data_IF_474594716072
#
_entry.id   IF_474594716072
#
_cell.length_a   1.000
_cell.length_b   1.000
_cell.length_c   1.000
_cell.angle_alpha   90.00
_cell.angle_beta   90.00
_cell.angle_gamma   90.00
#
_symmetry.space_group_name_H-M   'P 1'
#
loop_
_entity.id
_entity.type
_entity.pdbx_description
1 polymer ?
#
# COMPACT_ATOMS: atom_id res chain seq x y z
N UNK A 1 -20.26 -0.51 -27.21
CA UNK A 1 -21.47 -1.54 -26.61
C UNK A 1 -22.42 -0.85 -25.31
N UNK A 2 -23.27 -0.94 -25.54
CA UNK A 2 -24.15 -0.78 -23.86
C UNK A 2 -24.23 -1.98 -23.51
N UNK A 3 -23.86 -2.23 -21.94
CA UNK A 3 -23.78 -3.46 -21.15
C UNK A 3 -25.33 -4.02 -20.98
N UNK A 4 -25.44 -5.70 -20.74
CA UNK A 4 -26.51 -5.98 -20.60
C UNK A 4 -26.77 -5.89 -19.26
N UNK A 5 -26.03 -5.08 -18.72
CA UNK A 5 -26.15 -4.96 -17.18
C UNK A 5 -26.99 -3.54 -16.48
N UNK A 6 -27.40 -4.56 -15.44
CA UNK A 6 -28.55 -3.35 -14.55
C UNK A 6 -27.58 -2.21 -13.72
N UNK A 7 -27.91 -0.69 -14.44
CA UNK A 7 -26.66 0.41 -13.61
C UNK A 7 -26.18 0.39 -12.55
N UNK A 8 -26.61 -0.93 -11.44
CA UNK A 8 -25.50 -0.51 -10.37
C UNK A 8 -24.48 -1.23 -10.47
N UNK A 9 -23.93 -2.40 -11.73
CA UNK A 9 -22.79 -2.56 -11.52
C UNK A 9 -22.15 -1.86 -13.23
N UNK A 10 -22.13 -0.59 -13.33
CA UNK A 10 -21.36 0.02 -13.92
C UNK A 10 -20.61 0.93 -12.81
N UNK A 11 -19.29 1.14 -13.48
CA UNK A 11 -18.10 1.94 -12.27
C UNK A 11 -18.21 3.29 -12.42
N UNK A 12 -17.97 4.17 -11.19
CA UNK A 12 -18.16 5.57 -10.81
C UNK A 12 -16.64 5.60 -11.74
N UNK A 13 -16.75 7.30 -12.37
CA UNK A 13 -15.56 7.16 -13.12
C UNK A 13 -14.16 7.81 -11.92
N UNK A 14 -14.69 8.07 -10.99
CA UNK A 14 -13.71 8.44 -9.52
C UNK A 14 -13.13 6.71 -9.20
N UNK A 15 -13.86 5.89 -9.06
CA UNK A 15 -13.61 4.22 -8.74
C UNK A 15 -12.69 3.48 -9.50
N UNK A 16 -12.89 3.85 -11.51
CA UNK A 16 -11.92 3.48 -11.93
C UNK A 16 -10.56 4.18 -12.50
N UNK A 17 -10.69 5.80 -11.50
CA UNK A 17 -9.86 6.22 -11.62
C UNK A 17 -8.88 5.62 -10.47
N UNK A 18 -8.88 5.65 -9.36
CA UNK A 18 -8.17 5.08 -8.10
C UNK A 18 -8.00 3.16 -8.15
N UNK A 19 -8.53 2.81 -9.21
CA UNK A 19 -8.11 1.69 -9.73
C UNK A 19 -7.47 1.17 -10.74
N UNK A 20 -7.34 2.25 -11.79
CA UNK A 20 -6.12 2.75 -12.40
C UNK A 20 -5.01 3.09 -11.32
N UNK A 21 -4.95 3.80 -10.86
CA UNK A 21 -3.90 4.62 -9.94
C UNK A 21 -3.27 3.48 -8.98
N UNK A 22 -4.06 2.33 -8.60
CA UNK A 22 -3.55 1.41 -7.54
C UNK A 22 -3.31 0.29 -8.45
N UNK A 23 -2.82 0.38 -9.51
CA UNK A 23 -2.06 -0.43 -10.78
C UNK A 23 -2.95 -1.91 -10.84
N UNK A 24 -4.56 -2.39 -10.39
CA UNK A 24 -5.16 -3.17 -9.96
C UNK A 24 -5.62 -4.07 -11.11
N UNK A 25 -5.18 -3.45 -12.62
CA UNK A 25 -5.46 -3.72 -14.04
C UNK A 25 -4.19 -4.50 -14.41
N UNK A 26 -2.83 -4.02 -13.96
CA UNK A 26 -1.67 -4.57 -14.22
C UNK A 26 -1.89 -6.22 -14.11
N UNK A 27 -1.61 -7.41 -14.82
CA UNK A 27 -1.90 -8.99 -14.41
C UNK A 27 -0.47 -9.44 -14.31
N UNK A 28 -0.53 -10.77 -14.34
CA UNK A 28 0.88 -11.63 -14.38
C UNK A 28 1.16 -11.63 -16.12
N UNK A 29 2.37 -11.63 -16.51
CA UNK A 29 2.89 -12.65 -18.04
C UNK A 29 2.44 -13.80 -18.40
N UNK A 30 2.17 -14.73 -17.64
CA UNK A 30 1.88 -15.94 -17.86
C UNK A 30 -0.31 -15.87 -17.61
N UNK A 31 -0.96 -16.70 -18.15
CA UNK A 31 -2.26 -16.46 -17.78
C UNK A 31 -2.93 -17.93 -17.96
N UNK A 32 -3.82 -18.13 -17.20
CA UNK A 32 -4.57 -19.39 -16.82
C UNK A 32 -6.34 -19.39 -17.90
N UNK A 33 -6.11 -20.48 -18.60
CA UNK A 33 -7.11 -20.82 -18.97
C UNK A 33 -8.43 -20.60 -19.45
N UNK A 34 -8.94 -20.87 -17.25
CA UNK A 34 -10.20 -19.80 -17.20
C UNK A 34 -10.04 -18.40 -16.36
N UNK A 35 -8.95 -17.87 -16.65
CA UNK A 35 -8.99 -16.73 -16.77
C UNK A 35 -8.96 -15.53 -17.51
N UNK A 36 -8.88 -15.86 -18.91
CA UNK A 36 -8.56 -15.36 -20.20
C UNK A 36 -9.61 -14.49 -20.62
N UNK A 37 -10.89 -15.02 -19.89
CA UNK A 37 -12.41 -14.13 -20.29
C UNK A 37 -12.04 -12.95 -19.68
N UNK A 38 -11.75 -12.64 -18.75
CA UNK A 38 -11.23 -11.58 -17.70
C UNK A 38 -10.02 -10.73 -18.26
N UNK A 39 -9.43 -10.96 -18.79
CA UNK A 39 -7.97 -10.31 -19.80
C UNK A 39 -8.41 -9.38 -20.85
N UNK A 40 -8.14 -8.20 -21.18
CA UNK A 40 -8.51 -7.71 -22.32
C UNK A 40 -7.34 -7.45 -23.25
N UNK A 41 -6.03 -7.51 -23.01
CA UNK A 41 -4.82 -7.25 -24.20
C UNK A 41 -3.66 -7.84 -23.56
N UNK A 42 -2.76 -8.11 -24.14
CA UNK A 42 -1.67 -8.41 -23.79
C UNK A 42 -0.42 -7.33 -24.32
N UNK A 43 0.11 -6.62 -23.51
CA UNK A 43 1.18 -5.53 -23.42
C UNK A 43 2.33 -6.21 -24.36
N UNK A 44 3.40 -5.07 -24.89
CA UNK A 44 4.54 -5.17 -25.75
C UNK A 44 5.75 -6.22 -24.61
N UNK A 45 5.19 -5.92 -23.05
CA UNK A 45 6.78 -6.42 -22.00
C UNK A 45 6.21 -7.96 -21.92
N UNK A 46 5.08 -8.35 -22.72
CA UNK A 46 4.16 -9.67 -22.70
C UNK A 46 3.48 -9.86 -21.08
N UNK A 47 3.21 -8.79 -20.60
CA UNK A 47 2.50 -8.52 -19.30
C UNK A 47 0.82 -8.38 -19.99
N UNK A 48 -0.03 -8.64 -18.84
CA UNK A 48 -1.35 -9.18 -19.35
C UNK A 48 -2.49 -7.87 -18.76
N UNK A 49 -2.68 -7.87 -19.28
CA UNK A 49 -3.58 -6.62 -18.57
C UNK A 49 -5.44 -6.77 -18.23
N UNK A 50 -5.83 -6.65 -17.08
CA UNK A 50 -6.82 -7.30 -17.03
C UNK A 50 -7.88 -6.02 -17.05
N UNK A 51 -9.64 -6.66 -17.41
CA UNK A 51 -11.09 -5.59 -17.51
C UNK A 51 -11.26 -5.19 -16.59
N UNK A 52 -11.08 -3.89 -16.23
CA UNK A 52 -11.40 -2.75 -14.80
C UNK A 52 -13.38 -2.79 -15.04
N UNK A 53 -13.95 -3.10 -16.62
CA UNK A 53 -15.22 -2.87 -16.16
C UNK A 53 -15.54 -4.29 -15.34
N UNK A 54 -15.24 -5.79 -15.78
CA UNK A 54 -14.73 -6.61 -15.05
C UNK A 54 -14.52 -7.21 -13.62
N UNK A 55 -13.59 -6.08 -13.22
CA UNK A 55 -12.85 -6.29 -11.80
C UNK A 55 -14.28 -5.62 -10.83
N UNK A 56 -15.04 -4.48 -11.54
CA UNK A 56 -16.11 -3.53 -10.49
C UNK A 56 -17.24 -4.94 -10.96
N UNK A 57 -17.70 -5.24 -11.84
CA UNK A 57 -18.83 -5.98 -12.30
C UNK A 57 -18.75 -7.06 -10.72
N UNK A 58 -17.37 -7.59 -10.98
CA UNK A 58 -17.07 -9.05 -9.65
C UNK A 58 -17.24 -8.38 -8.00
N UNK A 59 -17.08 -7.30 -8.15
CA UNK A 59 -16.57 -6.77 -7.05
C UNK A 59 -18.35 -6.36 -6.12
N UNK A 60 -19.07 -5.46 -7.24
CA UNK A 60 -20.46 -5.78 -7.25
C UNK A 60 -21.30 -6.54 -6.87
N UNK A 61 -20.95 -8.09 -7.57
CA UNK A 61 -20.98 -9.21 -7.31
C UNK A 61 -20.94 -10.08 -6.15
N UNK A 62 -19.69 -10.11 -5.66
CA UNK A 62 -19.64 -10.38 -4.64
C UNK A 62 -20.27 -9.63 -3.01
N UNK A 63 -19.74 -8.41 -3.09
CA UNK A 63 -20.71 -7.58 -2.46
C UNK A 63 -22.38 -8.07 -1.95
N UNK A 64 -23.17 -8.40 -3.02
CA UNK A 64 -24.28 -8.37 -3.23
C UNK A 64 -24.48 -10.41 -2.04
N UNK A 65 -23.85 -11.25 -2.37
CA UNK A 65 -23.64 -12.35 -1.92
C UNK A 65 -23.02 -12.27 -0.44
N UNK A 66 -22.16 -11.28 -0.03
CA UNK A 66 -21.94 -11.25 1.45
C UNK A 66 -22.98 -10.69 1.96
N UNK A 67 -23.36 -9.38 1.30
CA UNK A 67 -24.91 -9.26 1.72
C UNK A 67 -25.82 -9.61 2.41
N UNK A 68 -26.13 -10.82 1.58
CA UNK A 68 -27.04 -11.84 1.96
C UNK A 68 -26.77 -12.57 3.34
N UNK A 69 -25.52 -12.67 3.87
CA UNK A 69 -25.64 -13.25 5.17
C UNK A 69 -25.57 -12.43 6.43
N UNK A 70 -26.70 -12.57 6.62
CA UNK A 70 -27.54 -12.17 8.75
C UNK A 70 -26.51 -11.93 8.96
N UNK A 71 -25.53 -12.93 9.54
CA UNK A 71 -24.77 -12.73 10.61
C UNK A 71 -22.84 -12.12 9.93
N UNK A 72 -22.71 -11.04 10.62
CA UNK A 72 -21.65 -10.50 9.43
C UNK A 72 -20.47 -11.44 10.27
N UNK A 73 -20.46 -11.94 11.35
CA UNK A 73 -19.16 -12.71 11.72
C UNK A 73 -19.31 -14.29 10.82
N UNK A 74 -20.27 -14.69 10.64
CA UNK A 74 -19.72 -16.26 9.89
C UNK A 74 -19.27 -16.25 8.30
N UNK A 75 -18.69 -14.48 8.29
CA UNK A 75 -17.74 -14.35 7.07
C UNK A 75 -16.64 -14.40 7.35
N UNK A 76 -15.46 -15.14 6.66
CA UNK A 76 -14.20 -15.11 7.01
C UNK A 76 -13.36 -14.79 6.21
N UNK A 77 -12.24 -13.77 6.49
CA UNK A 77 -11.52 -12.94 5.55
C UNK A 77 -10.29 -13.33 6.04
N UNK A 78 -9.61 -14.11 5.04
CA UNK A 78 -8.17 -14.83 4.90
C UNK A 78 -7.01 -14.17 4.23
N UNK A 79 -6.32 -13.95 4.37
CA UNK A 79 -4.49 -13.32 3.63
C UNK A 79 -3.30 -14.25 4.18
N UNK A 80 -2.67 -15.03 4.22
CA UNK A 80 -1.55 -15.41 3.95
C UNK A 80 -0.75 -13.87 3.82
N UNK A 81 -1.11 -13.40 2.48
CA UNK A 81 0.47 -12.47 2.22
C UNK A 81 0.20 -11.08 3.18
N UNK A 82 1.75 -11.25 3.16
CA UNK A 82 1.64 -10.10 4.24
C UNK A 82 0.91 -8.50 4.02
N UNK A 83 0.89 -8.44 2.44
CA UNK A 83 0.30 -7.05 2.06
C UNK A 83 -1.35 -6.93 1.67
N UNK A 84 -1.95 -8.81 2.31
CA UNK A 84 -3.17 -8.01 2.97
C UNK A 84 -4.04 -8.59 4.17
N UNK A 85 -2.52 -8.38 5.13
CA UNK A 85 -2.66 -9.10 6.84
C UNK A 85 -3.92 -7.82 6.99
N UNK A 86 -2.94 -6.43 7.29
CA UNK A 86 -3.90 -5.28 7.23
C UNK A 86 -4.82 -4.93 6.56
N UNK A 87 -4.90 -5.56 5.57
CA UNK A 87 -6.61 -5.26 4.68
C UNK A 87 -7.69 -6.02 5.18
N UNK A 88 -7.08 -7.36 5.28
CA UNK A 88 -8.07 -8.26 6.06
C UNK A 88 -8.53 -7.80 7.72
N UNK A 89 -7.27 -7.28 7.94
CA UNK A 89 -7.70 -6.94 9.62
C UNK A 89 -9.10 -5.51 9.24
N UNK A 90 -8.49 -4.52 8.83
CA UNK A 90 -9.65 -3.50 8.56
C UNK A 90 -11.18 -3.38 8.11
N UNK A 91 -10.90 -4.78 6.99
CA UNK A 91 -12.04 -5.32 6.54
C UNK A 91 -13.01 -5.95 7.56
N UNK A 92 -12.60 -6.62 8.41
CA UNK A 92 -13.55 -7.45 9.54
C UNK A 92 -13.75 -6.69 10.84
N UNK A 93 -12.75 -5.16 11.14
CA UNK A 93 -12.83 -4.58 11.66
C UNK A 93 -14.31 -3.65 11.31
N UNK A 94 -14.65 -3.35 10.18
CA UNK A 94 -15.79 -2.25 9.33
C UNK A 94 -16.76 -2.82 9.01
N UNK A 95 -16.53 -4.57 8.91
CA UNK A 95 -17.86 -4.98 8.07
C UNK A 95 -18.50 -6.20 9.24
N UNK A 96 -17.43 -6.25 10.33
CA UNK A 96 -17.92 -7.31 11.51
C UNK A 96 -17.74 -8.41 11.07
N UNK A 97 -16.75 -8.81 10.23
CA UNK A 97 -16.10 -10.39 10.11
C UNK A 97 -15.28 -10.89 10.55
N UNK A 98 -14.99 -12.40 10.33
CA UNK A 98 -13.76 -12.62 11.35
C UNK A 98 -12.52 -13.13 10.47
N UNK A 99 -11.76 -12.24 10.94
CA UNK A 99 -10.34 -12.06 10.22
C UNK A 99 -9.62 -13.58 9.89
N UNK A 100 -8.56 -14.17 9.71
CA UNK A 100 -7.47 -14.49 9.50
C UNK A 100 -6.34 -14.10 8.73
N UNK A 101 -5.63 -13.26 9.59
CA UNK A 101 -4.10 -12.46 8.79
C UNK A 101 -2.90 -13.83 9.27
N UNK A 102 -2.55 -13.91 8.37
CA UNK A 102 -1.08 -14.57 8.10
C UNK A 102 -1.49 -16.46 8.14
N UNK A 103 -0.26 -17.03 8.91
CA UNK A 103 -0.54 -18.12 8.79
C UNK A 103 -1.80 -19.17 9.30
N UNK A 104 -2.35 -19.30 7.84
CA UNK A 104 -3.43 -20.41 8.26
C UNK A 104 -3.22 -21.39 8.67
N UNK A 105 -3.85 -22.22 9.72
CA UNK A 105 -3.93 -23.29 10.64
C UNK A 105 -4.39 -23.97 9.72
N UNK A 106 -4.21 -25.66 9.22
CA UNK A 106 -4.60 -26.73 8.59
C UNK A 106 -5.60 -26.96 9.96
N UNK A 107 -6.88 -27.67 9.36
CA UNK A 107 -8.09 -28.09 10.58
C UNK A 107 -8.85 -26.89 10.80
N UNK A 108 -8.51 -25.23 10.64
CA UNK A 108 -9.57 -24.84 11.07
C UNK A 108 -10.93 -24.67 10.94
N UNK A 109 -11.75 -25.01 9.52
CA UNK A 109 -12.92 -25.61 9.09
C UNK A 109 -12.94 -27.09 9.38
N UNK A 110 -12.02 -28.20 9.26
CA UNK A 110 -12.39 -29.67 9.32
C UNK A 110 -12.26 -29.93 10.84
N UNK A 111 -11.59 -29.36 11.82
CA UNK A 111 -11.21 -29.91 12.93
C UNK A 111 -11.92 -29.02 14.49
N UNK A 112 -13.23 -29.58 14.50
CA UNK A 112 -13.78 -29.23 15.86
C UNK A 112 -13.30 -29.26 17.05
N UNK A 113 -11.96 -30.42 17.31
CA UNK A 113 -11.83 -30.30 18.45
C UNK A 113 -10.95 -29.18 18.73
N UNK A 114 -10.09 -28.37 17.47
CA UNK A 114 -9.02 -26.95 17.81
C UNK A 114 -9.68 -26.00 17.84
N UNK A 115 -8.92 -24.98 19.31
CA UNK A 115 -9.49 -23.79 19.84
C UNK A 115 -9.84 -22.52 18.90
N UNK A 116 -9.23 -23.16 17.44
CA UNK A 116 -9.10 -22.28 16.29
C UNK A 116 -10.38 -22.62 15.07
N UNK A 117 -11.23 -23.57 15.74
CA UNK A 117 -11.73 -23.70 14.72
C UNK A 117 -13.15 -22.43 14.71
N UNK A 118 -13.90 -22.64 12.96
CA UNK A 118 -14.85 -21.63 12.55
C UNK A 118 -15.65 -22.60 11.49
N UNK A 119 -16.56 -22.18 11.64
CA UNK A 119 -17.44 -23.01 10.58
C UNK A 119 -18.16 -21.87 9.97
N UNK A 120 -17.34 -20.59 9.09
CA UNK A 120 -17.77 -19.83 8.61
C UNK A 120 -18.78 -20.34 7.20
N UNK A 121 -19.68 -19.24 6.71
CA UNK A 121 -21.09 -19.65 5.43
C UNK A 121 -20.17 -19.07 4.48
N UNK A 122 -19.48 -18.18 4.38
CA UNK A 122 -18.56 -17.86 2.87
C UNK A 122 -17.30 -17.40 3.72
N UNK A 123 -16.31 -17.69 2.33
CA UNK A 123 -14.88 -17.20 2.67
C UNK A 123 -14.19 -16.28 1.74
N UNK A 124 -13.22 -15.43 2.03
CA UNK A 124 -13.27 -14.56 1.03
C UNK A 124 -11.67 -14.10 0.97
N UNK A 125 -10.77 -14.72 0.08
CA UNK A 125 -9.33 -14.80 -0.08
C UNK A 125 -8.47 -14.33 -0.77
N UNK A 126 -7.20 -13.92 -0.37
CA UNK A 126 -6.17 -12.66 -1.09
C UNK A 126 -5.74 -13.52 -2.59
N UNK A 127 -5.13 -14.82 -2.32
CA UNK A 127 -4.95 -15.24 -3.52
C UNK A 127 -4.50 -16.82 -3.26
N UNK A 128 -5.40 -17.36 -4.30
CA UNK A 128 -5.68 -18.89 -4.38
C UNK A 128 -4.55 -19.63 -4.35
N UNK A 129 -3.43 -18.82 -5.27
CA UNK A 129 -2.60 -19.91 -5.16
C UNK A 129 -1.41 -19.81 -3.66
N UNK A 130 -1.43 -18.75 -2.63
CA UNK A 130 -0.67 -18.86 -0.97
C UNK A 130 -1.91 -19.54 -0.71
N UNK A 131 -2.94 -19.16 -0.67
CA UNK A 131 -3.77 -19.58 0.75
C UNK A 131 -4.86 -20.46 0.31
N UNK A 132 -4.32 -21.79 -0.42
CA UNK A 132 -5.11 -22.77 -1.04
C UNK A 132 -5.29 -24.08 -0.07
N UNK A 133 -4.87 -23.87 1.22
CA UNK A 133 -4.98 -24.80 2.18
C UNK A 133 -6.18 -24.17 2.27
N UNK A 134 -6.76 -23.09 2.74
CA UNK A 134 -8.05 -23.33 3.48
C UNK A 134 -9.18 -23.05 2.41
N UNK A 135 -9.29 -22.74 0.64
CA UNK A 135 -9.50 -23.06 -0.27
C UNK A 135 -10.06 -24.84 -0.29
N UNK A 136 -8.83 -25.84 -0.44
CA UNK A 136 -9.03 -26.75 -0.17
C UNK A 136 -10.09 -27.52 0.91
N UNK A 137 -9.85 -26.82 2.59
CA UNK A 137 -10.54 -27.24 3.76
C UNK A 137 -12.22 -26.46 3.68
N UNK A 138 -12.13 -25.42 2.89
CA UNK A 138 -13.95 -24.96 2.22
C UNK A 138 -14.27 -26.01 1.13
N UNK A 139 -13.60 -26.83 0.86
CA UNK A 139 -13.87 -27.67 -0.23
C UNK A 139 -14.82 -29.54 0.56
N UNK A 140 -14.06 -29.41 1.53
CA UNK A 140 -14.60 -30.88 2.47
C UNK A 140 -15.91 -30.00 3.34
N UNK A 141 -16.28 -28.76 3.45
CA UNK A 141 -17.28 -28.54 4.38
C UNK A 141 -18.13 -27.63 3.25
N UNK A 142 -17.98 -27.63 2.14
CA UNK A 142 -19.11 -26.80 0.91
C UNK A 142 -19.29 -25.92 1.71
N UNK A 143 -18.20 -25.02 1.97
CA UNK A 143 -18.02 -23.51 1.79
C UNK A 143 -17.54 -23.06 0.71
N UNK A 144 -18.63 -21.66 0.16
CA UNK A 144 -18.58 -20.93 -0.97
C UNK A 144 -17.28 -20.08 -0.97
N UNK A 145 -16.66 -19.93 -2.07
CA UNK A 145 -15.26 -19.52 -1.89
C UNK A 145 -15.07 -18.22 -2.90
N UNK A 146 -15.22 -16.71 -2.37
CA UNK A 146 -14.70 -15.56 -2.89
C UNK A 146 -13.38 -15.29 -3.37
N UNK A 147 -12.39 -15.04 -4.13
CA UNK A 147 -10.96 -14.89 -4.28
C UNK A 147 -10.44 -13.79 -4.97
N UNK A 148 -9.52 -13.40 -4.47
CA UNK A 148 -8.57 -12.34 -5.26
C UNK A 148 -7.72 -13.17 -6.09
N UNK A 149 -7.97 -12.55 -7.74
CA UNK A 149 -7.13 -13.77 -8.75
C UNK A 149 -7.03 -12.71 -9.78
N UNK A 150 -5.21 -12.82 -9.74
CA UNK A 150 -4.99 -12.42 -10.74
C UNK A 150 -4.32 -13.57 -12.00
N UNK A 151 -3.89 -13.18 -13.39
CA UNK A 151 -4.19 -14.16 -14.30
C UNK A 151 -3.31 -15.46 -14.26
N UNK A 152 -2.57 -15.42 -13.49
CA UNK A 152 -2.01 -16.54 -13.06
C UNK A 152 -2.39 -17.75 -12.08
N UNK A 153 -3.42 -17.37 -11.19
CA UNK A 153 -4.09 -17.63 -10.00
C UNK A 153 -4.47 -18.48 -10.41
N UNK A 154 -4.60 -19.92 -10.07
CA UNK A 154 -5.76 -21.09 -9.64
C UNK A 154 -6.89 -21.08 -9.50
N UNK A 155 -7.85 -21.25 -10.51
CA UNK A 155 -9.38 -20.99 -10.18
C UNK A 155 -9.47 -22.65 -10.52
N UNK A 156 -9.68 -23.18 -8.83
CA UNK A 156 -10.14 -24.42 -8.48
C UNK A 156 -10.49 -24.19 -7.45
N UNK A 157 -12.11 -24.87 -7.07
CA UNK A 157 -13.05 -24.61 -5.86
C UNK A 157 -13.05 -23.46 -5.27
N UNK A 158 -13.22 -22.22 -6.54
CA UNK A 158 -13.25 -20.92 -6.34
C UNK A 158 -14.52 -20.64 -6.99
N UNK A 159 -15.69 -20.10 -6.40
CA UNK A 159 -17.03 -19.76 -7.37
C UNK A 159 -16.95 -18.37 -7.93
N UNK A 160 -16.69 -17.28 -7.24
CA UNK A 160 -16.47 -15.99 -7.32
C UNK A 160 -15.09 -15.96 -7.57
N UNK A 161 -14.30 -15.61 -8.55
CA UNK A 161 -12.85 -14.77 -9.18
C UNK A 161 -13.12 -13.49 -9.15
N UNK A 162 -12.49 -12.30 -8.52
CA UNK A 162 -12.90 -11.17 -8.51
C UNK A 162 -10.95 -10.90 -9.22
N UNK A 163 -11.31 -10.64 -10.76
CA UNK A 163 -10.02 -10.32 -11.67
C UNK A 163 -9.01 -9.14 -11.10
N UNK A 164 -8.40 -9.32 -10.29
CA UNK A 164 -6.93 -8.24 -9.75
C UNK A 164 -5.84 -8.60 -9.71
N UNK A 165 -4.89 -7.68 -9.87
CA UNK A 165 -3.36 -7.89 -8.87
C UNK A 165 -3.09 -8.08 -8.13
N UNK A 166 -3.00 -9.38 -7.33
CA UNK A 166 -3.01 -9.91 -6.12
C UNK A 166 -1.64 -9.80 -5.61
N UNK A 167 -0.46 -9.36 -6.09
CA UNK A 167 0.85 -8.96 -5.55
C UNK A 167 1.21 -7.70 -5.53
N UNK A 168 0.52 -6.38 -5.89
CA UNK A 168 1.00 -4.95 -5.56
C UNK A 168 0.26 -4.67 -4.33
N UNK A 169 1.25 -4.32 -2.97
CA UNK A 169 0.53 -3.38 -1.73
C UNK A 169 -0.70 -2.88 -2.03
N UNK A 170 -0.62 -1.44 -2.91
CA UNK A 170 -2.06 -0.64 -2.97
C UNK A 170 -3.63 -1.31 -3.65
N UNK A 171 -2.62 -2.29 -4.66
CA UNK A 171 -4.20 -2.87 -5.63
C UNK A 171 -5.17 -3.97 -4.41
N UNK A 172 -4.04 -4.93 -3.47
CA UNK A 172 -4.93 -5.40 -2.50
C UNK A 172 -6.23 -4.57 -1.49
N UNK A 173 -5.02 -4.04 -0.62
CA UNK A 173 -6.06 -3.17 0.18
C UNK A 173 -7.03 -1.93 -0.75
N UNK A 174 -6.74 -1.57 -1.88
CA UNK A 174 -7.76 -1.06 -2.25
C UNK A 174 -9.51 -1.96 -2.87
N UNK A 175 -9.03 -3.07 -3.12
CA UNK A 175 -9.97 -3.81 -3.40
C UNK A 175 -10.95 -4.32 -2.25
N UNK A 176 -10.07 -4.73 -0.77
CA UNK A 176 -10.93 -4.69 0.39
C UNK A 176 -11.59 -3.83 0.72
N UNK A 177 -10.99 -2.58 0.56
CA UNK A 177 -11.74 -1.22 1.07
C UNK A 177 -13.33 -1.00 -0.02
N UNK A 178 -13.04 -1.35 -1.03
CA UNK A 178 -13.85 -1.46 -2.63
C UNK A 178 -14.99 -2.20 -1.89
N UNK A 179 -14.71 -3.43 -1.53
CA UNK A 179 -15.46 -4.34 -1.09
C UNK A 179 -15.97 -4.18 0.55
N UNK A 180 -15.58 -3.31 1.34
CA UNK A 180 -16.38 -3.36 2.46
C UNK A 180 -17.36 -1.67 2.17
N UNK A 181 -16.65 -0.96 1.70
CA UNK A 181 -17.66 0.17 0.91
C UNK A 181 -19.08 -0.49 0.57
N UNK A 182 -18.96 -1.12 -0.68
CA UNK A 182 -19.93 -1.88 -1.08
C UNK A 182 -20.84 -2.87 -0.18
N UNK A 183 -20.53 -3.30 0.45
CA UNK A 183 -21.22 -4.37 1.72
C UNK A 183 -21.96 -3.48 2.44
N UNK A 184 -21.09 -2.01 2.78
CA UNK A 184 -21.81 -1.21 4.07
C UNK A 184 -22.75 -0.36 3.21
N UNK A 185 -22.65 0.27 2.11
CA UNK A 185 -23.73 0.46 0.73
C UNK A 185 -24.73 -0.76 0.74
N UNK A 186 -24.78 -1.98 0.62
CA UNK A 186 -25.80 -2.78 0.82
C UNK A 186 -26.73 -3.14 2.14
N UNK A 187 -25.95 -2.81 2.97
CA UNK A 187 -26.52 -2.99 4.40
C UNK A 187 -26.87 -1.89 5.12
N UNK A 188 -26.88 -0.95 3.81
CA UNK A 188 -27.51 0.41 4.27
C UNK A 188 -26.58 1.54 5.35
N UNK A 189 -25.82 0.87 5.98
CA UNK A 189 -25.09 1.59 6.71
C UNK A 189 -24.67 2.75 5.90
N UNK A 190 -24.30 3.36 5.06
CA UNK A 190 -23.76 4.18 4.68
C UNK A 190 -24.97 4.19 3.46
N UNK A 191 -25.85 5.58 3.85
CA UNK A 191 -27.16 6.02 3.69
C UNK A 191 -27.04 6.17 1.82
N UNK A 192 -26.29 6.50 0.90
CA UNK A 192 -25.98 6.72 -0.41
C UNK A 192 -25.01 6.65 -1.18
N UNK A 193 -25.29 6.06 -2.26
CA UNK A 193 -23.37 5.72 -3.36
C UNK A 193 -22.99 7.27 -3.73
N UNK A 194 -23.78 8.44 -3.37
CA UNK A 194 -23.54 9.73 -4.06
C UNK A 194 -22.69 10.22 -2.36
N UNK A 195 -22.73 9.85 -0.84
CA UNK A 195 -22.30 9.91 0.04
C UNK A 195 -20.63 9.59 0.05
N UNK A 196 -19.45 9.97 0.01
CA UNK A 196 -18.05 9.55 -0.03
C UNK A 196 -17.97 8.63 1.42
N UNK A 197 -17.43 7.85 1.45
CA UNK A 197 -17.16 6.73 2.57
C UNK A 197 -15.63 7.56 3.37
N UNK A 198 -16.32 8.30 4.38
CA UNK A 198 -15.38 8.85 5.84
C UNK A 198 -13.93 8.00 6.42
N UNK A 199 -13.62 6.76 5.48
CA UNK A 199 -12.64 6.25 5.82
C UNK A 199 -11.72 6.36 4.52
N UNK A 200 -10.40 6.61 4.47
CA UNK A 200 -9.42 6.57 3.74
C UNK A 200 -9.01 5.57 2.97
N UNK A 201 -8.64 5.35 1.79
CA UNK A 201 -8.25 4.24 1.14
C UNK A 201 -6.91 3.52 1.80
N UNK A 202 -6.06 4.46 2.18
CA UNK A 202 -4.74 4.28 2.73
C UNK A 202 -4.73 3.52 3.93
N UNK A 203 -5.70 3.60 4.86
CA UNK A 203 -6.01 2.70 6.14
C UNK A 203 -5.53 0.99 5.79
N UNK A 204 -6.11 0.68 4.45
CA UNK A 204 -6.35 -0.82 3.98
C UNK A 204 -4.96 -1.33 3.47
N UNK A 205 -3.88 -0.24 3.06
CA UNK A 205 -2.65 -0.42 2.93
C UNK A 205 -1.97 -1.11 3.41
N UNK A 206 -1.07 -1.85 3.43
CA UNK A 206 0.10 -2.57 3.84
C UNK A 206 1.26 -1.43 3.86
N UNK A 207 1.60 -1.25 5.07
CA UNK A 207 2.83 -0.37 4.97
C UNK A 207 4.43 -1.27 5.50
N UNK A 208 5.29 -1.05 4.81
CA UNK A 208 6.45 -2.45 5.55
C UNK A 208 7.09 -1.27 7.26
N UNK A 209 6.91 -2.24 8.04
CA UNK A 209 7.16 -1.88 9.22
C UNK A 209 8.01 -1.07 9.65
N UNK A 210 9.34 -1.09 8.39
CA UNK A 210 11.10 -0.42 8.78
C UNK A 210 10.54 1.09 7.84
N UNK A 211 10.07 1.43 7.01
CA UNK A 211 9.08 2.37 6.15
C UNK A 211 8.81 3.09 6.93
N UNK A 212 7.79 2.12 8.26
CA UNK A 212 6.71 3.27 9.08
C UNK A 212 8.04 3.51 10.39
N UNK A 213 8.82 2.71 10.81
CA UNK A 213 9.59 3.16 11.93
C UNK A 213 10.50 4.79 11.21
N UNK A 214 11.03 4.86 10.15
CA UNK A 214 11.53 6.02 9.52
C UNK A 214 10.49 6.80 9.00
N UNK A 215 9.34 7.09 8.86
CA UNK A 215 8.71 7.79 8.31
C UNK A 215 7.57 8.57 10.00
N UNK A 216 7.65 7.78 10.96
CA UNK A 216 7.71 8.45 12.61
C UNK A 216 8.86 8.85 12.83
N UNK A 217 9.68 8.13 13.06
CA UNK A 217 11.37 9.22 13.20
C UNK A 217 11.77 10.73 12.46
N UNK A 218 11.00 9.97 10.81
CA UNK A 218 11.60 11.78 10.34
C UNK A 218 10.71 12.46 10.65
N UNK A 219 8.92 11.90 11.21
CA UNK A 219 8.20 12.83 12.06
C UNK A 219 8.14 13.57 12.95
N UNK A 220 9.22 12.61 14.07
CA UNK A 220 9.32 13.22 15.12
C UNK A 220 11.22 14.12 14.90
N UNK A 221 11.94 14.40 14.57
CA UNK A 221 12.77 15.35 14.20
C UNK A 221 12.28 16.23 13.27
N UNK A 222 11.08 16.09 12.63
CA UNK A 222 10.42 17.58 12.03
C UNK A 222 9.35 18.12 13.08
N UNK A 223 8.74 17.52 14.15
CA UNK A 223 8.21 18.01 14.89
C UNK A 223 9.08 18.64 16.13
N UNK A 224 10.25 18.55 16.53
CA UNK A 224 11.23 18.59 16.95
C UNK A 224 11.84 20.11 16.60
N UNK A 225 11.95 19.89 15.29
CA UNK A 225 12.23 21.51 14.37
C UNK A 225 11.77 22.28 14.42
N UNK A 226 10.23 22.15 14.61
CA UNK A 226 8.90 22.72 13.99
C UNK A 226 8.60 23.34 15.50
N UNK A 227 9.19 22.13 17.14
CA UNK A 227 9.07 23.30 18.54
C UNK A 227 10.41 23.83 18.44
N UNK A 228 11.65 23.83 17.80
CA UNK A 228 12.55 24.39 17.95
C UNK A 228 12.46 25.72 17.45
N UNK A 229 11.99 25.89 15.68
CA UNK A 229 11.47 27.15 15.08
C UNK A 229 10.58 28.13 16.31
N UNK A 230 9.85 27.47 17.24
CA UNK A 230 8.72 28.05 17.45
C UNK A 230 9.61 28.94 18.81
N UNK A 231 10.99 28.71 18.98
CA UNK A 231 11.51 29.38 20.01
C UNK A 231 12.85 30.57 18.90
N UNK A 232 12.34 30.88 17.79
CA UNK A 232 13.59 31.66 17.30
C UNK A 232 12.08 32.36 15.84
N UNK A 233 11.73 33.48 16.58
CA UNK A 233 11.21 34.58 16.40
C UNK A 233 11.03 35.65 17.46
N UNK A 234 11.04 36.60 17.13
CA UNK A 234 11.26 38.03 15.34
C UNK A 234 12.68 38.44 15.46
N UNK A 235 13.49 38.50 14.17
CA UNK A 235 14.23 39.12 13.45
C UNK A 235 13.61 40.62 13.24
N UNK A 236 13.79 41.64 14.07
CA UNK A 236 13.58 43.04 13.81
C UNK A 236 14.25 43.36 12.56
N UNK A 237 13.67 44.28 11.18
CA UNK A 237 14.61 44.84 10.69
C UNK A 237 14.30 45.92 10.35
N UNK A 238 13.19 46.99 11.17
CA UNK A 238 13.02 48.63 10.95
C UNK A 238 13.47 49.78 11.85
N UNK A 239 14.87 50.17 11.49
CA UNK A 239 16.10 51.19 12.21
C UNK A 239 16.99 51.75 11.04
N UNK A 240 16.27 52.58 10.49
CA UNK A 240 17.11 53.94 10.01
C UNK A 240 16.89 55.25 10.79
N UNK A 241 17.34 55.89 11.65
CA UNK A 241 17.17 56.95 12.12
C UNK A 241 18.04 57.34 13.12
N UNK A 242 18.89 58.91 12.81
CA UNK A 242 20.21 58.80 14.06
C UNK A 242 19.75 60.21 14.70
N UNK A 243 19.88 60.45 16.05
CA UNK A 243 20.27 61.83 16.42
C UNK A 243 20.77 62.14 17.78
N UNK A 244 22.14 61.96 18.10
CA UNK A 244 22.10 62.61 19.52
C UNK A 244 22.15 62.11 20.74
N UNK A 245 23.29 62.63 21.32
CA UNK A 245 24.68 63.52 21.78
C UNK A 245 24.84 63.67 23.60
N UNK A 246 26.08 64.09 23.57
CA UNK A 246 26.83 64.40 25.04
C UNK A 246 27.01 63.39 26.32
N UNK A 247 28.41 63.24 25.78
CA UNK A 247 28.86 62.67 27.86
C UNK A 247 29.45 61.31 27.72
N UNK A 248 30.41 60.90 28.50
CA UNK A 248 31.63 61.93 28.69
C UNK A 248 33.02 61.26 29.41
N UNK A 249 33.91 61.82 28.52
CA UNK A 249 35.44 61.52 29.59
C UNK A 249 36.12 60.37 30.23
N UNK A 250 37.38 59.83 29.84
CA UNK A 250 38.14 58.60 30.53
C UNK A 250 38.37 57.50 30.19
N UNK A 251 39.15 56.52 30.02
CA UNK A 251 40.71 57.33 29.52
C UNK A 251 41.60 56.34 29.08
N UNK A 252 43.04 56.40 28.45
CA UNK A 252 44.38 55.78 28.68
C UNK A 252 44.41 54.20 28.35
N UNK A 253 45.25 53.52 27.77
CA UNK A 253 45.98 53.90 26.46
C UNK A 253 46.31 52.84 25.87
N UNK A 254 46.72 52.63 24.27
CA UNK A 254 47.31 51.37 23.61
C UNK A 254 48.93 51.33 23.50
N UNK A 255 49.29 50.43 23.83
CA UNK A 255 50.64 49.91 23.23
C UNK A 255 51.28 48.52 23.26
N UNK A 256 50.77 47.85 21.56
CA UNK A 256 51.66 46.91 21.22
C UNK A 256 51.83 46.49 19.48
N UNK A 257 52.58 47.22 18.88
CA UNK A 257 53.19 46.75 17.47
C UNK A 257 54.17 46.93 17.60
N UNK A 258 54.71 46.59 15.83
CA UNK A 258 54.00 45.83 15.30
C UNK A 258 54.68 44.57 14.99
N UNK A 259 55.20 44.36 13.41
CA UNK A 259 55.93 44.56 12.28
C UNK A 259 56.02 43.24 10.89
N UNK A 260 56.00 43.12 10.24
CA UNK A 260 55.77 44.11 9.33
C UNK A 260 55.38 43.18 7.89
N UNK A 261 54.72 43.54 6.76
CA UNK A 261 54.32 43.40 5.23
C UNK A 261 54.90 42.24 4.68
N UNK A 262 54.00 41.72 3.71
CA UNK A 262 54.44 41.63 2.31
C UNK A 262 53.67 40.66 1.55
N UNK A 263 52.85 41.08 0.62
CA UNK A 263 52.92 40.15 -0.71
C UNK A 263 51.90 38.98 -1.35
N UNK A 264 51.25 38.94 -2.48
CA UNK A 264 50.79 38.00 -3.41
C UNK A 264 49.14 37.13 -2.76
N UNK A 265 47.64 37.52 -2.85
CA UNK A 265 47.39 37.25 -4.69
C UNK A 265 47.61 35.79 -5.22
N UNK A 266 46.81 35.33 -5.17
CA UNK A 266 45.47 34.97 -6.11
C UNK A 266 44.38 33.65 -5.99
N UNK A 267 43.71 34.01 -6.89
CA UNK A 267 42.68 32.80 -7.22
C UNK A 267 42.88 31.43 -7.93
N UNK A 268 41.90 30.44 -7.66
CA UNK A 268 41.84 29.71 -8.35
C UNK A 268 40.45 28.58 -7.27
N UNK A 269 38.99 28.51 -7.77
CA UNK A 269 38.66 27.57 -8.87
C UNK A 269 38.52 26.40 -8.74
N UNK A 270 37.73 25.71 -8.98
CA UNK A 270 37.43 24.24 -8.53
C UNK A 270 36.98 23.23 -9.63
N UNK A 271 37.36 22.41 -9.87
CA UNK A 271 36.81 21.22 -11.58
C UNK A 271 38.03 20.64 -12.02
N UNK A 272 37.81 19.12 -12.11
CA UNK A 272 38.01 18.56 -12.95
C UNK A 272 38.60 17.45 -11.83
N UNK A 273 37.27 16.38 -11.66
CA UNK A 273 37.81 14.80 -11.37
C UNK A 273 38.70 14.06 -11.41
N UNK A 274 39.10 13.36 -10.54
CA UNK A 274 39.34 11.25 -10.62
C UNK A 274 39.01 11.04 -9.60
N UNK A 275 38.01 9.59 -10.12
CA UNK A 275 38.37 8.36 -10.37
C UNK A 275 38.67 7.61 -9.43
N UNK A 276 38.31 5.89 -9.33
CA UNK A 276 39.32 5.20 -8.13
C UNK A 276 38.19 4.05 -9.15
N UNK A 277 39.22 3.53 -9.88
CA UNK A 277 39.45 2.06 -10.57
C UNK A 277 38.32 0.65 -9.58
N UNK A 278 37.69 0.09 -10.45
CA UNK A 278 37.43 -1.10 -10.46
C UNK A 278 38.10 -2.37 -11.11
N UNK A 279 38.88 -3.30 -10.82
CA UNK A 279 39.09 -4.49 -11.86
C UNK A 279 40.00 -5.13 -10.86
N UNK A 280 39.36 -6.82 -10.87
CA UNK A 280 39.81 -7.95 -9.78
C UNK A 280 39.85 -9.09 -10.29
N UNK A 281 40.74 -9.53 -11.67
CA UNK A 281 41.09 -10.88 -12.16
C UNK A 281 42.35 -10.68 -12.69
N UNK A 282 43.15 -11.79 -13.26
CA UNK A 282 42.99 -13.06 -12.10
C UNK A 282 44.34 -14.03 -11.86
N UNK A 283 44.54 -14.63 -11.53
CA UNK A 283 45.80 -15.36 -11.26
C UNK A 283 45.41 -17.01 -10.36
N UNK A 284 45.43 -18.27 -11.34
CA UNK A 284 45.44 -19.19 -10.39
C UNK A 284 46.05 -20.75 -11.58
N UNK A 285 47.68 -21.12 -11.20
CA UNK A 285 48.48 -22.26 -11.78
C UNK A 285 47.98 -23.08 -11.77
N UNK A 286 48.00 -24.09 -13.15
CA UNK A 286 48.36 -25.23 -13.24
C UNK A 286 48.87 -26.24 -12.32
N UNK A 287 48.43 -27.22 -11.84
CA UNK A 287 49.05 -28.53 -11.85
C UNK A 287 48.16 -29.51 -11.74
N UNK A 288 49.27 -30.59 -12.43
CA UNK A 288 48.33 -32.18 -12.81
C UNK A 288 49.14 -33.55 -12.19
N UNK A 289 48.76 -34.62 -11.16
CA UNK A 289 49.18 -35.62 -11.08
C UNK A 289 47.63 -36.21 -10.20
#
# INVERSE_FOLDING_TARGET
MTSKLPASFNADQETIQILLAAQAHIGAKNANTKMTPYIFKRRQDGVNIINIGKTWEKIVLAARVIATIENPQDVCAISARPYGQRAVLKYAAHTGASAIAGRFTPGNFTNYITRSFKEPRLIIVTDPRTDAQAIKEASYVNIPVIALCDTDSPLAHVDIAIPTNNKGRHSIGLIWWLLAREVLRLRGTIASRTTPWSVMVDLYFYRDPEEVATEEADEEDLKAIEAAGATQAEPDWAAEGAANVVGGAGGVDPATAAVATAGASGSADWDAAADWSADASAQATTEWA
#
